data_IF_648404292632
#
_entry.id   IF_648404292632
#
_cell.length_a   1.000
_cell.length_b   1.000
_cell.length_c   1.000
_cell.angle_alpha   90.00
_cell.angle_beta   90.00
_cell.angle_gamma   90.00
#
_symmetry.space_group_name_H-M   'P 1'
#
loop_
_entity.id
_entity.type
_entity.pdbx_description
1 polymer ?
#
# COMPACT_ATOMS: atom_id res chain seq x y z
N UNK A 1 -19.71 1.89 12.65
CA UNK A 1 -19.23 1.93 11.26
C UNK A 1 -20.49 2.26 10.09
N UNK A 2 -21.93 3.13 9.68
CA UNK A 2 -22.11 2.93 9.13
C UNK A 2 -22.14 3.02 7.42
N UNK A 3 -22.35 2.02 6.94
CA UNK A 3 -22.18 2.49 5.55
C UNK A 3 -23.03 2.82 4.52
N UNK A 4 -22.38 3.79 3.83
CA UNK A 4 -23.10 5.43 3.25
C UNK A 4 -24.44 4.66 2.31
N UNK A 5 -25.18 5.08 1.68
CA UNK A 5 -26.55 4.26 1.55
C UNK A 5 -26.37 4.01 -0.36
N UNK A 6 -25.43 3.68 -0.85
CA UNK A 6 -24.59 3.46 -2.07
C UNK A 6 -24.14 2.02 -2.47
N UNK A 7 -23.53 1.39 -0.85
CA UNK A 7 -23.02 0.25 -1.18
C UNK A 7 -23.74 -0.96 -1.41
N UNK A 8 -25.14 -1.28 -1.61
CA UNK A 8 -26.05 -1.96 -2.31
C UNK A 8 -25.87 -3.02 -3.69
N UNK A 9 -25.16 -1.75 -4.21
CA UNK A 9 -24.73 -2.79 -5.80
C UNK A 9 -23.78 -2.91 -5.91
N UNK A 10 -22.48 -3.13 -5.15
CA UNK A 10 -21.49 -3.54 -5.06
C UNK A 10 -20.32 -4.53 -4.36
N UNK A 11 -19.94 -5.48 -4.60
CA UNK A 11 -19.71 -6.64 -4.00
C UNK A 11 -18.63 -6.50 -2.94
N UNK A 12 -18.90 -7.05 -1.87
CA UNK A 12 -18.41 -7.14 -0.39
C UNK A 12 -16.63 -6.88 -0.68
N UNK A 13 -16.40 -6.40 0.30
CA UNK A 13 -14.48 -6.69 0.20
C UNK A 13 -14.46 -8.02 0.53
N UNK A 14 -12.99 -7.99 0.15
CA UNK A 14 -12.37 -9.76 0.69
C UNK A 14 -11.62 -9.12 1.25
N UNK A 15 -11.65 -9.85 2.53
CA UNK A 15 -9.96 -9.83 3.61
C UNK A 15 -9.38 -10.93 3.32
N UNK A 16 -8.37 -11.19 3.05
CA UNK A 16 -7.36 -12.03 3.54
C UNK A 16 -6.23 -11.92 4.39
N UNK A 17 -6.13 -12.77 5.18
CA UNK A 17 -5.00 -12.82 6.23
C UNK A 17 -4.12 -13.95 5.51
N UNK A 18 -2.67 -13.50 5.58
CA UNK A 18 -1.12 -14.37 5.57
C UNK A 18 -0.76 -14.85 6.79
N UNK A 19 -0.14 -15.81 6.64
CA UNK A 19 0.84 -16.20 7.52
C UNK A 19 2.29 -15.85 7.69
N UNK A 20 2.62 -15.26 6.15
CA UNK A 20 4.05 -15.06 6.01
C UNK A 20 3.84 -13.21 5.22
N UNK A 21 4.71 -12.06 5.97
CA UNK A 21 4.99 -10.77 5.60
C UNK A 21 5.02 -11.03 3.85
N UNK A 22 6.07 -11.71 3.36
CA UNK A 22 6.62 -11.98 1.91
C UNK A 22 5.52 -12.57 1.15
N UNK A 23 4.55 -13.23 1.63
CA UNK A 23 3.88 -13.68 0.23
C UNK A 23 2.15 -12.84 0.52
N UNK A 24 1.68 -11.86 1.31
CA UNK A 24 1.61 -10.51 1.70
C UNK A 24 1.78 -9.60 0.54
N UNK A 25 3.39 -9.61 0.51
CA UNK A 25 4.27 -8.27 -0.14
C UNK A 25 4.37 -8.81 -1.43
N UNK A 26 4.12 -10.21 -1.53
CA UNK A 26 4.02 -10.66 -3.34
C UNK A 26 2.55 -9.87 -3.66
N UNK A 27 1.88 -10.74 -2.98
CA UNK A 27 0.33 -10.10 -3.53
C UNK A 27 0.21 -8.42 -3.46
N UNK A 28 0.50 -7.80 -2.61
CA UNK A 28 0.50 -6.61 -2.96
C UNK A 28 1.18 -5.87 -4.26
N UNK A 29 2.30 -6.19 -4.57
CA UNK A 29 3.29 -5.89 -5.50
C UNK A 29 2.09 -6.90 -7.06
N UNK A 30 1.92 -7.51 -6.71
CA UNK A 30 0.64 -8.05 -8.12
C UNK A 30 -0.49 -7.46 -8.39
N UNK A 31 -0.99 -6.60 -6.88
CA UNK A 31 -1.91 -5.72 -6.99
C UNK A 31 -1.81 -4.37 -8.19
N UNK A 32 -0.48 -4.13 -8.70
CA UNK A 32 -0.44 -3.34 -9.84
C UNK A 32 -0.69 -3.50 -10.97
N UNK A 33 -0.45 -5.03 -11.09
CA UNK A 33 -0.99 -5.39 -12.53
C UNK A 33 -2.25 -5.87 -12.75
N UNK A 34 -2.92 -6.06 -11.67
CA UNK A 34 -4.35 -6.72 -11.48
C UNK A 34 -5.49 -5.34 -12.07
N UNK A 35 -4.88 -3.98 -11.40
CA UNK A 35 -5.37 -2.60 -11.43
C UNK A 35 -5.51 -2.48 -12.83
N UNK A 36 -4.02 -2.43 -13.82
CA UNK A 36 -4.17 -2.53 -14.89
C UNK A 36 -5.39 -3.04 -15.49
N UNK A 37 -6.26 -4.31 -15.18
CA UNK A 37 -6.84 -5.14 -16.20
C UNK A 37 -7.94 -4.67 -16.29
N UNK A 38 -8.63 -4.90 -16.77
CA UNK A 38 -10.65 -4.57 -17.52
C UNK A 38 -11.04 -4.80 -16.26
N UNK A 39 -10.89 -5.86 -14.76
CA UNK A 39 -11.45 -6.51 -14.20
C UNK A 39 -12.02 -5.64 -13.21
N UNK A 40 -11.65 -4.42 -12.89
CA UNK A 40 -12.16 -3.23 -11.68
C UNK A 40 -11.99 -3.55 -10.44
N UNK A 41 -11.12 -4.81 -10.10
CA UNK A 41 -10.70 -5.33 -9.14
C UNK A 41 -9.50 -4.48 -8.76
N UNK A 42 -9.60 -4.21 -7.31
CA UNK A 42 -7.98 -3.65 -6.50
C UNK A 42 -7.35 -4.53 -5.23
N UNK A 43 -6.71 -4.35 -4.97
CA UNK A 43 -5.56 -4.66 -3.57
C UNK A 43 -5.43 -3.54 -3.04
N UNK A 44 -5.99 -3.93 -1.56
CA UNK A 44 -5.59 -2.65 -0.82
C UNK A 44 -5.15 -3.00 0.62
N UNK A 45 -3.93 -3.12 0.97
CA UNK A 45 -4.00 -3.65 2.71
C UNK A 45 -4.75 -2.50 3.76
N UNK A 46 -5.03 -3.36 4.49
CA UNK A 46 -5.48 -2.17 5.64
C UNK A 46 -4.92 -2.23 6.79
N UNK A 47 -5.20 -0.81 7.39
CA UNK A 47 -4.52 -0.16 8.39
C UNK A 47 -5.13 -0.03 9.68
N UNK A 48 -4.68 0.21 10.28
CA UNK A 48 -5.42 0.80 11.33
C UNK A 48 -5.89 2.16 11.03
N UNK A 49 -7.08 2.73 12.24
CA UNK A 49 -7.77 3.19 11.80
C UNK A 49 -6.76 4.67 11.28
N UNK A 50 -5.82 4.90 12.82
CA UNK A 50 -5.63 6.28 12.84
C UNK A 50 -4.00 6.13 11.87
N UNK A 51 -3.58 5.47 11.57
CA UNK A 51 -2.60 5.50 10.32
C UNK A 51 -3.57 5.67 8.75
N UNK A 52 -4.78 5.03 8.60
CA UNK A 52 -5.53 5.14 7.72
C UNK A 52 -6.14 6.92 7.83
N UNK A 53 -6.20 7.83 8.64
CA UNK A 53 -6.19 8.85 8.68
C UNK A 53 -5.36 10.22 8.76
N UNK A 54 -4.06 9.66 9.13
CA UNK A 54 -2.45 10.18 8.94
C UNK A 54 -2.36 10.55 7.46
N UNK A 55 -2.45 8.88 6.70
CA UNK A 55 -2.27 8.90 5.56
C UNK A 55 -3.16 9.73 4.57
N UNK A 56 -4.21 9.80 4.79
CA UNK A 56 -5.40 10.43 3.96
C UNK A 56 -4.72 11.88 3.92
N UNK A 57 -4.39 12.69 5.18
CA UNK A 57 -4.16 13.88 5.57
C UNK A 57 -2.70 14.39 4.32
N UNK A 58 -1.67 13.20 4.75
CA UNK A 58 -0.63 13.19 4.16
C UNK A 58 -0.90 13.14 2.52
N UNK A 59 -1.54 12.23 1.83
CA UNK A 59 -1.97 11.90 0.49
C UNK A 59 -2.80 13.49 -0.56
N UNK A 60 -3.76 14.20 0.68
CA UNK A 60 -3.89 15.76 0.29
C UNK A 60 -2.84 16.33 0.05
N UNK A 61 -1.81 16.72 1.16
CA UNK A 61 -0.44 17.62 0.79
C UNK A 61 0.14 16.80 -0.77
N UNK A 62 0.52 15.32 -0.89
CA UNK A 62 1.03 14.99 -1.52
C UNK A 62 0.53 15.51 -2.90
N UNK A 63 -0.45 15.44 -3.36
CA UNK A 63 -0.82 15.98 -3.96
C UNK A 63 -1.24 17.62 -4.96
N UNK A 64 -1.03 18.16 -3.88
CA UNK A 64 -1.12 19.48 -3.74
C UNK A 64 0.27 19.92 -3.93
N UNK A 65 1.46 19.33 -3.85
CA UNK A 65 2.97 19.53 -4.43
C UNK A 65 3.02 19.04 -5.56
N UNK A 66 2.63 17.84 -5.75
CA UNK A 66 2.53 16.87 -7.33
C UNK A 66 1.73 18.09 -8.02
N UNK A 67 0.29 18.35 -8.02
CA UNK A 67 -0.45 19.36 -8.89
C UNK A 67 0.49 20.95 -9.37
N UNK A 68 0.96 21.54 -8.12
CA UNK A 68 1.94 22.97 -8.65
C UNK A 68 2.59 22.90 -9.66
N UNK A 69 2.54 23.47 -10.53
CA UNK A 69 3.64 23.22 -12.10
C UNK A 69 5.22 23.99 -11.75
N UNK A 70 5.23 24.89 -11.07
CA UNK A 70 6.38 25.21 -10.27
C UNK A 70 6.90 24.86 -9.62
N UNK A 71 6.01 23.57 -8.75
CA UNK A 71 7.10 22.87 -7.63
C UNK A 71 7.74 21.26 -8.43
N UNK A 72 8.69 21.10 -8.88
CA UNK A 72 9.52 19.97 -9.43
C UNK A 72 9.72 18.93 -8.39
N UNK A 73 9.63 18.72 -7.26
CA UNK A 73 10.18 18.29 -6.09
C UNK A 73 9.48 16.90 -6.41
N UNK A 74 10.39 15.96 -6.11
CA UNK A 74 9.65 14.71 -6.23
C UNK A 74 9.15 13.87 -4.68
N UNK A 75 7.71 13.72 -4.95
CA UNK A 75 7.18 12.99 -3.68
C UNK A 75 6.76 11.96 -3.47
N UNK A 76 7.28 11.87 -2.09
CA UNK A 76 7.43 9.68 -2.15
C UNK A 76 6.55 9.62 -0.62
N UNK A 77 5.86 8.62 -0.65
CA UNK A 77 5.15 8.11 0.53
C UNK A 77 5.35 6.81 1.25
N UNK A 78 6.29 6.57 1.73
CA UNK A 78 7.05 5.44 2.35
C UNK A 78 6.73 5.43 4.05
N UNK A 79 5.94 4.01 4.43
CA UNK A 79 5.25 3.95 5.34
C UNK A 79 4.02 4.99 5.71
N UNK A 80 4.59 5.73 6.67
CA UNK A 80 3.40 6.80 7.08
C UNK A 80 3.84 7.80 7.20
N UNK A 81 5.37 8.27 6.53
CA UNK A 81 5.79 9.35 6.37
C UNK A 81 6.04 10.19 5.24
N UNK A 82 5.45 10.88 4.73
CA UNK A 82 5.81 11.63 3.08
C UNK A 82 7.10 12.47 3.10
N UNK A 83 7.82 12.32 2.05
CA UNK A 83 8.97 12.49 1.33
C UNK A 83 8.77 13.51 0.12
N UNK A 84 9.20 14.83 0.65
CA UNK A 84 9.13 15.93 -0.89
C UNK A 84 10.86 16.36 -0.87
N UNK A 85 11.03 16.22 -1.55
CA UNK A 85 12.52 16.57 -1.98
C UNK A 85 13.57 16.31 -1.14
N UNK A 86 13.67 14.64 -0.30
CA UNK A 86 14.07 14.40 0.41
C UNK A 86 13.95 14.76 2.08
N UNK A 87 13.01 16.06 2.27
CA UNK A 87 12.97 16.00 3.49
C UNK A 87 11.51 15.20 4.10
N UNK A 88 11.23 15.17 5.63
CA UNK A 88 9.95 14.61 5.94
C UNK A 88 9.52 15.76 6.10
N UNK A 89 7.45 15.69 5.70
CA UNK A 89 7.25 16.10 5.68
C UNK A 89 6.05 16.16 7.50
N UNK A 90 6.56 17.11 8.19
CA UNK A 90 5.52 16.97 9.60
C UNK A 90 4.22 17.40 9.93
N UNK A 91 3.08 16.48 10.25
CA UNK A 91 1.49 16.85 9.79
C UNK A 91 1.55 18.34 10.82
N UNK A 92 2.44 18.09 12.30
CA UNK A 92 2.04 18.28 13.46
C UNK A 92 2.15 20.01 13.38
N UNK A 93 3.80 20.53 12.67
CA UNK A 93 4.48 21.66 12.62
C UNK A 93 3.76 22.08 11.11
N UNK A 94 3.82 21.52 10.16
CA UNK A 94 3.62 22.10 8.69
C UNK A 94 4.36 22.53 8.12
N UNK A 95 5.54 21.81 8.02
CA UNK A 95 6.94 22.11 8.22
C UNK A 95 8.02 20.84 7.13
N UNK A 96 8.80 20.96 6.36
CA UNK A 96 9.83 20.23 6.01
C UNK A 96 10.81 19.79 6.55
N UNK A 97 11.06 18.71 7.66
CA UNK A 97 12.71 18.86 8.29
C UNK A 97 13.42 17.97 7.44
N UNK A 98 14.51 18.18 7.77
CA UNK A 98 15.50 16.89 7.70
C UNK A 98 15.26 15.96 7.88
N UNK A 99 15.68 14.69 6.96
CA UNK A 99 15.41 13.18 7.55
C UNK A 99 16.53 13.24 8.82
N UNK A 100 16.07 12.92 9.79
CA UNK A 100 16.48 12.84 11.27
C UNK A 100 17.80 11.39 10.79
N UNK A 101 19.04 11.43 11.27
CA UNK A 101 19.90 10.64 11.04
C UNK A 101 19.65 8.98 11.56
N UNK A 102 19.46 8.19 10.08
CA UNK A 102 19.43 7.41 11.49
C UNK A 102 20.87 7.32 12.11
N UNK A 103 20.79 7.01 13.39
CA UNK A 103 22.02 6.89 14.45
C UNK A 103 22.17 5.52 13.50
N UNK A 104 22.82 5.21 12.66
CA UNK A 104 23.61 3.68 12.55
C UNK A 104 23.90 3.71 14.01
N UNK A 105 23.11 2.95 14.95
CA UNK A 105 23.16 2.10 16.08
C UNK A 105 24.55 1.68 15.69
N UNK A 106 26.15 2.17 16.32
CA UNK A 106 27.25 2.05 16.50
C UNK A 106 26.98 0.55 17.23
N UNK A 107 27.23 -0.23 16.43
CA UNK A 107 27.40 -1.71 17.26
C UNK A 107 28.14 -2.10 17.96
N UNK A 108 28.27 -0.94 18.47
CA UNK A 108 29.36 -0.79 20.47
C UNK A 108 29.04 -1.70 20.81
N UNK A 109 28.81 -2.90 20.21
CA UNK A 109 29.15 -4.18 21.61
C UNK A 109 30.06 -3.76 22.50
N UNK A 110 30.04 -3.47 23.45
CA UNK A 110 31.20 -3.69 24.17
C UNK A 110 32.10 -4.60 24.57
N UNK A 111 32.73 -4.60 23.78
CA UNK A 111 34.06 -5.54 23.26
C UNK A 111 34.38 -5.65 25.18
N UNK A 112 33.95 -6.80 25.61
CA UNK A 112 34.66 -6.90 26.57
C UNK A 112 35.91 -7.73 25.70
N UNK A 113 37.03 -6.85 27.04
CA UNK A 113 38.23 -7.64 26.58
C UNK A 113 38.49 -8.40 26.87
N UNK A 114 38.12 -9.67 26.20
CA UNK A 114 38.88 -10.73 26.05
C UNK A 114 40.21 -10.70 25.75
N UNK A 115 40.67 -11.15 27.21
CA UNK A 115 42.13 -11.56 27.05
C UNK A 115 42.65 -11.86 26.34
N UNK A 116 43.05 -11.63 25.01
CA UNK A 116 44.27 -12.03 23.75
C UNK A 116 45.20 -13.35 24.31
N UNK A 117 44.65 -14.08 24.52
CA UNK A 117 44.99 -15.69 24.98
C UNK A 117 45.47 -16.24 23.48
N UNK A 118 47.20 -16.03 23.01
CA UNK A 118 47.63 -15.99 21.51
C UNK A 118 47.01 -17.49 21.04
N UNK A 119 46.32 -17.65 19.88
CA UNK A 119 45.82 -18.71 19.15
C UNK A 119 47.07 -18.81 18.16
N UNK A 120 47.52 -20.04 18.03
CA UNK A 120 48.51 -20.09 17.43
C UNK A 120 48.33 -20.26 15.90
N UNK A 121 48.79 -19.03 15.13
CA UNK A 121 48.40 -18.81 13.39
C UNK A 121 48.67 -19.53 12.54
N UNK A 122 48.81 -20.97 13.12
CA UNK A 122 49.39 -22.58 11.69
C UNK A 122 48.22 -22.74 11.73
N UNK A 123 46.73 -23.10 11.32
CA UNK A 123 45.71 -24.00 11.05
C UNK A 123 44.51 -23.30 10.17
N UNK A 124 44.78 -21.98 9.30
CA UNK A 124 43.42 -22.05 8.64
C UNK A 124 43.94 -21.77 7.02
N UNK A 125 45.12 -22.58 6.93
CA UNK A 125 45.53 -23.06 5.22
C UNK A 125 44.60 -23.97 4.42
N UNK A 126 43.76 -24.76 4.73
CA UNK A 126 42.66 -25.48 4.02
C UNK A 126 41.46 -24.88 3.50
N UNK A 127 41.36 -23.45 3.02
CA UNK A 127 40.28 -23.17 2.04
C UNK A 127 39.95 -24.12 1.27
N UNK A 128 38.61 -24.64 1.01
CA UNK A 128 38.82 -25.54 -0.31
C UNK A 128 38.73 -24.61 -1.26
N UNK A 129 39.39 -25.06 -2.62
CA UNK A 129 39.46 -24.12 -3.61
C UNK A 129 38.46 -23.88 -4.52
N UNK A 130 37.63 -23.32 -4.13
CA UNK A 130 36.12 -23.03 -5.38
C UNK A 130 36.40 -23.30 -6.42
N UNK A 131 35.87 -23.98 -7.22
CA UNK A 131 35.95 -24.80 -8.62
C UNK A 131 35.93 -23.13 -9.08
N UNK A 132 37.00 -23.06 -10.21
CA UNK A 132 37.06 -21.99 -11.30
C UNK A 132 36.00 -21.58 -11.97
N UNK A 133 35.25 -22.46 -12.18
CA UNK A 133 33.82 -23.28 -12.84
C UNK A 133 32.91 -21.48 -12.40
N UNK A 134 32.77 -20.93 -11.11
CA UNK A 134 31.72 -19.84 -10.61
C UNK A 134 32.09 -18.58 -11.02
N UNK A 135 33.28 -18.11 -11.35
CA UNK A 135 33.81 -16.82 -11.89
C UNK A 135 33.07 -16.48 -13.23
N UNK A 136 32.04 -15.87 -12.86
CA UNK A 136 31.56 -15.77 -14.52
C UNK A 136 29.83 -15.33 -13.94
N UNK A 137 28.92 -15.91 -13.09
CA UNK A 137 27.41 -16.02 -12.87
C UNK A 137 27.49 -14.75 -12.10
N UNK A 138 27.05 -13.80 -12.68
CA UNK A 138 26.33 -12.39 -11.95
C UNK A 138 24.88 -13.29 -11.41
N UNK A 139 24.97 -12.41 -9.35
CA UNK A 139 24.08 -13.08 -9.34
C UNK A 139 22.79 -13.03 -9.28
N UNK A 140 22.23 -12.28 -10.07
CA UNK A 140 20.97 -11.22 -10.50
C UNK A 140 20.39 -12.61 -11.65
N UNK A 141 21.66 -13.11 -12.02
CA UNK A 141 20.68 -14.10 -13.46
C UNK A 141 19.93 -15.53 -12.95
N UNK A 142 20.71 -15.97 -11.63
CA UNK A 142 20.15 -17.15 -11.73
C UNK A 142 18.09 -17.08 -11.33
N UNK A 143 17.85 -15.78 -10.68
CA UNK A 143 16.28 -16.24 -11.27
C UNK A 143 15.54 -15.73 -12.23
N UNK A 144 16.62 -15.49 -13.56
CA UNK A 144 15.79 -15.08 -14.64
C UNK A 144 16.18 -16.46 -15.94
N UNK A 145 17.03 -17.39 -15.61
CA UNK A 145 17.30 -18.84 -16.44
C UNK A 145 15.98 -19.02 -16.33
N UNK A 146 14.97 -19.79 -17.05
CA UNK A 146 13.44 -20.26 -16.95
C UNK A 146 14.98 -21.74 -17.34
N UNK A 147 15.03 -22.76 -16.94
CA UNK A 147 15.49 -24.15 -17.11
C UNK A 147 14.08 -25.09 -16.55
N UNK A 148 13.77 -25.21 -18.45
CA UNK A 148 12.96 -26.26 -18.34
C UNK A 148 13.98 -27.76 -17.94
N UNK A 149 13.40 -28.50 -17.79
CA UNK A 149 13.18 -29.83 -17.08
C UNK A 149 14.14 -30.48 -15.91
N UNK A 150 13.08 -29.93 -15.00
CA UNK A 150 12.41 -31.08 -13.79
C UNK A 150 11.43 -32.65 -14.21
N UNK A 151 12.05 -33.46 -14.32
CA UNK A 151 11.82 -34.83 -14.56
C UNK A 151 9.90 -34.52 -13.74
N UNK A 152 9.51 -34.75 -14.70
CA UNK A 152 7.74 -34.51 -14.33
C UNK A 152 7.26 -36.00 -13.21
N UNK A 153 7.31 -35.50 -11.81
CA UNK A 153 6.86 -36.54 -10.75
C UNK A 153 5.54 -37.03 -11.43
N UNK A 154 5.35 -37.75 -12.17
CA UNK A 154 4.09 -38.57 -12.13
C UNK A 154 3.35 -38.48 -11.34
N UNK A 155 2.15 -37.52 -10.62
CA UNK A 155 0.85 -38.01 -10.01
C UNK A 155 -0.09 -38.94 -10.52
N UNK A 156 -0.44 -39.88 -10.03
CA UNK A 156 -1.31 -41.00 -10.38
C UNK A 156 -2.37 -40.34 -10.91
N UNK A 157 -2.94 -40.36 -12.14
CA UNK A 157 -4.38 -40.22 -12.41
C UNK A 157 -5.49 -40.15 -11.45
N UNK A 158 -6.00 -39.44 -10.46
CA UNK A 158 -7.25 -39.68 -10.22
C UNK A 158 -8.17 -39.55 -11.20
N UNK A 159 -9.04 -40.99 -11.40
CA UNK A 159 -10.25 -40.89 -11.76
C UNK A 159 -10.96 -40.39 -11.25
N UNK A 160 -11.76 -39.02 -11.77
CA UNK A 160 -12.70 -38.65 -10.87
C UNK A 160 -14.02 -39.28 -11.88
N UNK A 161 -14.69 -39.82 -10.84
CA UNK A 161 -16.05 -40.61 -11.12
C UNK A 161 -16.99 -39.70 -11.27
N UNK A 162 -17.56 -40.14 -12.53
CA UNK A 162 -18.85 -39.10 -12.83
C UNK A 162 -19.73 -39.14 -11.81
N UNK A 163 -19.92 -38.11 -11.58
CA UNK A 163 -20.99 -36.84 -11.23
C UNK A 163 -22.31 -37.47 -11.19
N UNK A 164 -23.09 -38.27 -10.77
CA UNK A 164 -25.04 -38.57 -11.01
C UNK A 164 -25.29 -37.42 -11.37
N UNK A 165 -26.32 -37.13 -12.40
CA UNK A 165 -27.39 -36.32 -12.46
C UNK A 165 -27.83 -35.78 -11.50
N UNK A 166 -28.43 -34.48 -11.42
CA UNK A 166 -28.82 -34.36 -10.07
C UNK A 166 -30.67 -34.12 -10.35
N UNK A 167 -31.34 -34.65 -10.06
CA UNK A 167 -32.88 -34.34 -10.51
C UNK A 167 -32.86 -32.45 -10.21
N UNK A 168 -34.04 -32.25 -11.71
CA UNK A 168 -34.39 -30.73 -11.89
C UNK A 168 -36.26 -31.36 -11.37
N UNK A 169 -36.36 -31.08 -10.02
CA UNK A 169 -37.70 -31.22 -9.39
C UNK A 169 -37.83 -29.74 -8.63
N UNK A 170 -38.70 -28.70 -9.87
CA UNK A 170 -39.65 -28.08 -9.05
C UNK A 170 -39.85 -27.77 -7.45
N UNK A 171 -39.50 -26.12 -7.18
CA UNK A 171 -40.29 -25.61 -6.12
C UNK A 171 -40.46 -24.23 -6.57
N UNK A 172 -41.64 -23.91 -7.52
CA UNK A 172 -42.11 -22.78 -7.39
C UNK A 172 -42.42 -22.28 -5.95
N UNK A 173 -42.05 -20.91 -5.39
CA UNK A 173 -42.56 -20.37 -4.58
C UNK A 173 -43.56 -18.44 -5.33
N UNK A 174 -44.56 -18.22 -4.80
CA UNK A 174 -45.76 -17.56 -5.24
C UNK A 174 -44.78 -16.43 -5.17
N UNK A 175 -44.90 -15.21 -5.69
CA UNK A 175 -44.65 -13.94 -5.44
C UNK A 175 -45.99 -13.02 -4.59
N UNK A 176 -45.77 -12.41 -3.29
CA UNK A 176 -46.74 -11.84 -2.47
C UNK A 176 -46.01 -10.29 -3.06
N UNK A 177 -47.58 -9.74 -3.69
CA UNK A 177 -47.46 -8.22 -3.95
C UNK A 177 -47.76 -7.33 -2.56
N UNK A 178 -47.73 -6.37 -2.38
CA UNK A 178 -47.82 -5.01 -2.06
C UNK A 178 -48.27 -4.77 -0.86
N UNK A 179 -48.28 -4.16 0.09
CA UNK A 179 -49.40 -3.03 0.97
C UNK A 179 -48.70 -1.82 1.52
N UNK A 180 -48.56 -1.10 0.98
CA UNK A 180 -48.18 0.41 1.38
C UNK A 180 -48.13 1.11 2.76
N UNK A 181 -47.11 1.68 3.58
CA UNK A 181 -47.42 2.48 4.61
C UNK A 181 -46.88 3.33 4.82
N UNK A 182 -47.82 4.79 4.50
CA UNK A 182 -47.44 6.11 4.93
C UNK A 182 -46.86 6.62 6.70
N UNK A 183 -46.08 6.81 6.05
CA UNK A 183 -45.29 8.03 7.50
C UNK A 183 -44.66 9.18 7.01
N UNK A 184 -44.96 10.06 6.57
CA UNK A 184 -45.85 11.50 7.43
C UNK A 184 -43.95 11.54 8.95
N UNK A 185 -43.23 11.84 8.52
CA UNK A 185 -42.72 12.83 10.09
C UNK A 185 -41.62 13.95 9.62
N UNK A 186 -42.26 15.11 9.85
CA UNK A 186 -41.62 15.93 9.99
C UNK A 186 -40.49 17.26 9.34
N UNK A 187 -40.61 18.14 8.54
CA UNK A 187 -39.36 19.13 8.12
C UNK A 187 -38.25 19.37 9.80
N UNK A 188 -37.24 18.96 9.66
CA UNK A 188 -35.90 19.11 10.28
C UNK A 188 -35.58 20.21 10.21
N UNK A 189 -36.27 21.65 11.11
CA UNK A 189 -35.23 22.78 11.07
C UNK A 189 -33.77 22.90 11.60
N UNK A 190 -33.07 23.31 10.06
CA UNK A 190 -31.87 23.53 10.07
C UNK A 190 -31.21 24.66 11.34
N UNK A 191 -30.64 24.65 12.23
CA UNK A 191 -29.84 25.71 13.03
C UNK A 191 -29.08 26.77 11.76
N UNK A 192 -29.47 27.89 11.59
CA UNK A 192 -28.86 28.97 11.38
C UNK A 192 -27.10 29.25 11.69
N UNK A 193 -25.99 29.20 10.70
CA UNK A 193 -24.88 29.11 11.22
C UNK A 193 -24.91 30.59 11.03
N UNK A 194 -24.37 31.14 12.06
CA UNK A 194 -24.02 33.02 12.51
C UNK A 194 -22.95 33.19 11.05
N UNK A 195 -23.20 34.16 10.27
CA UNK A 195 -22.42 34.54 9.58
C UNK A 195 -21.04 36.07 9.70
N UNK A 196 -20.20 35.11 10.75
CA UNK A 196 -19.31 35.83 10.90
C UNK A 196 -17.70 35.29 10.14
N UNK A 197 -17.38 35.41 9.05
CA UNK A 197 -16.03 35.94 8.55
C UNK A 197 -16.41 36.26 7.00
N UNK A 198 -17.03 37.70 6.89
CA UNK A 198 -16.91 38.42 5.76
C UNK A 198 -14.92 38.55 5.39
N UNK A 199 -14.28 38.06 4.51
CA UNK A 199 -12.95 38.95 4.29
C UNK A 199 -12.74 40.40 4.00
N UNK A 200 -12.45 40.76 4.42
CA UNK A 200 -12.29 42.27 4.48
C UNK A 200 -10.91 42.41 2.99
N UNK A 201 -11.36 43.24 2.00
CA UNK A 201 -10.89 44.22 1.63
C UNK A 201 -9.65 43.63 0.65
N UNK A 202 -10.10 43.24 -0.69
CA UNK A 202 -8.76 42.90 -1.50
C UNK A 202 -8.78 44.54 -2.08
N UNK A 203 -7.42 45.17 -1.60
CA UNK A 203 -6.90 46.21 -1.81
C UNK A 203 -6.69 45.99 -3.70
N UNK A 204 -7.15 46.40 -4.58
CA UNK A 204 -7.14 46.45 -6.20
C UNK A 204 -5.60 47.39 -6.20
N UNK A 205 -4.40 47.17 -6.59
CA UNK A 205 -3.48 47.70 -6.90
C UNK A 205 -3.63 48.26 -8.76
N UNK A 206 -3.60 49.32 -8.91
CA UNK A 206 -3.69 49.80 -10.05
C UNK A 206 -2.38 50.03 -10.40
N UNK A 207 -1.58 49.52 -11.29
CA UNK A 207 -0.30 49.45 -12.06
C UNK A 207 -0.63 50.34 -12.76
N UNK A 208 -0.33 51.85 -12.67
CA UNK A 208 -0.25 53.08 -13.73
C UNK A 208 1.12 52.55 -14.91
N UNK A 209 1.03 52.24 -16.13
CA UNK A 209 2.21 52.12 -17.00
C UNK A 209 1.90 53.28 -17.67
N UNK A 210 2.97 53.91 -17.55
CA UNK A 210 2.77 55.30 -17.93
C UNK A 210 4.34 54.87 -19.31
N UNK A 211 3.77 54.95 -20.95
CA UNK A 211 4.86 54.56 -21.73
C UNK A 211 5.05 56.34 -22.11
N UNK A 212 6.14 56.18 -22.21
CA UNK A 212 7.01 57.62 -23.01
C UNK A 212 7.15 57.40 -24.19
#
# INVERSE_FOLDING_TARGET
MAGGPNSRNLPRPIVAKFENFNDREKVRRAGILLNQTKSGCYINEQFPPEIEERRRRLLLIMRQYTSDPFNKLKCNLVRDNLYIGNKVYNLDTGSLEAPKPRSRATNEKPYLQQTTQSIPYAQWKQQPKVPKDFRGLNRFEIFNSGNVDTPQRRRPLIERSPRSPLDETELKRPREQDSESTSSTAPVQLPEIPEQLKPSNTQCFQLNSTVQ
#
